data_IF_741534832607
#
_entry.id   IF_741534832607
#
_cell.length_a   1.000
_cell.length_b   1.000
_cell.length_c   1.000
_cell.angle_alpha   90.00
_cell.angle_beta   90.00
_cell.angle_gamma   90.00
#
_symmetry.space_group_name_H-M   'P 1'
#
loop_
_entity.id
_entity.type
_entity.pdbx_description
1 polymer ?
#
# COMPACT_ATOMS: atom_id res chain seq x y z
N UNK A 1 18.46 85.99 -32.27
CA UNK A 1 18.58 85.18 -31.87
C UNK A 1 18.40 84.51 -31.02
N UNK A 2 17.17 83.77 -31.42
CA UNK A 2 16.35 82.63 -30.84
C UNK A 2 17.24 81.39 -29.90
N UNK A 3 17.84 81.69 -28.81
CA UNK A 3 17.81 80.45 -28.28
C UNK A 3 17.12 79.04 -28.00
N UNK A 4 17.57 78.32 -28.87
CA UNK A 4 16.64 76.84 -28.61
C UNK A 4 17.77 76.49 -27.57
N UNK A 5 17.15 76.24 -26.38
CA UNK A 5 17.71 75.75 -25.11
C UNK A 5 17.79 74.04 -25.44
N UNK A 6 18.82 73.58 -25.48
CA UNK A 6 18.44 71.90 -25.76
C UNK A 6 17.90 71.20 -24.36
N UNK A 7 16.78 70.48 -24.61
CA UNK A 7 16.05 70.06 -23.41
C UNK A 7 16.56 68.31 -22.82
N UNK A 8 17.28 68.93 -22.37
CA UNK A 8 18.34 67.53 -22.06
C UNK A 8 17.16 66.13 -21.05
N UNK A 9 16.52 66.91 -20.79
CA UNK A 9 15.42 65.57 -20.00
C UNK A 9 14.81 64.57 -21.37
N UNK A 10 14.65 64.69 -22.80
CA UNK A 10 14.19 64.21 -23.55
C UNK A 10 14.67 62.97 -24.33
N UNK A 11 16.17 63.52 -24.14
CA UNK A 11 17.49 62.16 -24.66
C UNK A 11 17.08 61.24 -23.89
N UNK A 12 16.74 61.29 -22.85
CA UNK A 12 17.65 59.69 -21.58
C UNK A 12 16.00 58.94 -21.72
N UNK A 13 14.51 59.82 -21.94
CA UNK A 13 13.71 59.53 -21.93
C UNK A 13 13.68 58.84 -23.22
N UNK A 14 14.16 58.85 -24.39
CA UNK A 14 14.14 58.28 -25.58
C UNK A 14 14.95 57.33 -25.73
N UNK A 15 16.09 57.51 -24.88
CA UNK A 15 17.23 56.44 -24.75
C UNK A 15 16.08 54.94 -24.28
N UNK A 16 15.65 55.32 -22.70
CA UNK A 16 14.80 54.07 -22.67
C UNK A 16 13.80 53.63 -23.49
N UNK A 17 13.39 54.06 -23.96
CA UNK A 17 12.09 54.07 -24.69
C UNK A 17 12.54 52.78 -26.03
N UNK A 18 13.76 53.69 -26.63
CA UNK A 18 14.36 53.02 -27.33
C UNK A 18 14.94 51.65 -26.93
N UNK A 19 15.57 51.52 -25.90
CA UNK A 19 16.35 50.53 -25.27
C UNK A 19 14.69 49.26 -24.96
N UNK A 20 13.66 49.90 -24.47
CA UNK A 20 12.92 49.10 -23.85
C UNK A 20 12.14 47.97 -24.76
N UNK A 21 11.84 49.10 -26.47
CA UNK A 21 11.44 48.61 -27.36
C UNK A 21 11.93 47.59 -28.34
N UNK A 22 14.02 47.75 -28.33
CA UNK A 22 14.70 46.62 -28.88
C UNK A 22 14.65 45.04 -27.95
N UNK A 23 13.66 45.41 -26.52
CA UNK A 23 14.16 44.22 -25.68
C UNK A 23 12.90 43.35 -26.25
N UNK A 24 12.04 44.30 -26.50
CA UNK A 24 10.12 43.76 -26.84
C UNK A 24 10.77 43.14 -28.14
N UNK A 25 11.28 43.75 -29.32
CA UNK A 25 11.28 43.30 -30.56
C UNK A 25 12.27 42.05 -30.46
N UNK A 26 13.27 42.07 -29.99
CA UNK A 26 13.91 40.75 -29.36
C UNK A 26 13.39 39.53 -29.12
N UNK A 27 12.49 39.91 -27.79
CA UNK A 27 11.61 39.02 -27.14
C UNK A 27 10.93 38.45 -28.27
N UNK A 28 10.09 39.08 -29.06
CA UNK A 28 8.90 38.73 -30.08
C UNK A 28 9.86 38.05 -31.20
N UNK A 29 11.15 38.29 -31.51
CA UNK A 29 11.79 37.15 -32.55
C UNK A 29 11.87 35.98 -31.59
N UNK A 30 12.62 35.71 -30.54
CA UNK A 30 12.96 34.99 -30.02
C UNK A 30 12.01 33.51 -29.60
N UNK A 31 10.71 34.06 -29.44
CA UNK A 31 9.70 33.36 -28.75
C UNK A 31 8.71 33.18 -30.22
N UNK A 32 9.32 33.54 -31.52
CA UNK A 32 8.26 33.51 -32.54
C UNK A 32 6.71 34.19 -32.90
N UNK A 33 6.63 34.98 -31.91
CA UNK A 33 5.10 35.59 -31.83
C UNK A 33 5.14 36.56 -32.95
N UNK A 34 4.02 36.99 -33.18
CA UNK A 34 3.33 38.03 -33.88
C UNK A 34 3.58 39.47 -33.28
N UNK A 35 2.95 39.68 -32.42
CA UNK A 35 2.60 41.05 -31.88
C UNK A 35 2.62 40.75 -30.26
N UNK A 36 2.75 41.94 -29.48
CA UNK A 36 3.22 41.73 -28.01
C UNK A 36 2.14 41.81 -27.14
N UNK A 37 0.74 41.43 -27.75
CA UNK A 37 -0.39 40.58 -26.85
C UNK A 37 0.04 38.96 -27.05
N UNK A 38 0.54 38.68 -27.99
CA UNK A 38 0.61 36.90 -28.45
C UNK A 38 1.93 36.75 -27.34
N UNK A 39 2.79 37.62 -27.30
CA UNK A 39 3.73 37.42 -26.32
C UNK A 39 3.83 37.32 -24.60
N UNK A 40 2.55 38.26 -24.12
CA UNK A 40 1.54 38.50 -22.87
C UNK A 40 0.98 36.56 -22.88
N UNK A 41 -0.01 36.28 -23.97
CA UNK A 41 -0.83 35.29 -23.65
C UNK A 41 0.44 33.95 -23.86
N UNK A 42 2.07 33.81 -24.27
CA UNK A 42 3.15 33.17 -23.92
C UNK A 42 3.06 33.39 -22.48
N UNK A 43 3.82 34.08 -22.29
CA UNK A 43 4.33 33.99 -20.77
C UNK A 43 3.04 34.27 -19.65
N UNK A 44 2.19 33.95 -20.26
CA UNK A 44 0.92 33.78 -19.11
C UNK A 44 0.57 31.92 -19.13
N UNK A 45 0.52 31.33 -20.42
CA UNK A 45 0.84 29.92 -20.85
C UNK A 45 2.11 29.29 -20.05
N UNK A 46 3.18 30.19 -19.95
CA UNK A 46 4.27 29.56 -19.14
C UNK A 46 4.33 29.42 -18.04
N UNK A 47 3.62 30.59 -17.47
CA UNK A 47 3.02 30.58 -16.08
C UNK A 47 2.62 29.90 -15.47
N UNK A 48 1.56 29.40 -16.18
CA UNK A 48 0.16 28.56 -15.54
C UNK A 48 1.10 27.12 -15.21
N UNK A 49 1.96 27.04 -16.54
CA UNK A 49 2.55 25.75 -16.54
C UNK A 49 3.65 25.41 -15.61
N UNK A 50 4.77 26.09 -15.08
CA UNK A 50 5.26 26.20 -13.85
C UNK A 50 4.61 26.24 -12.92
N UNK A 51 3.69 27.00 -12.38
CA UNK A 51 2.56 26.88 -11.36
C UNK A 51 1.86 24.96 -11.45
N UNK A 52 1.44 24.71 -12.32
CA UNK A 52 1.04 23.40 -12.60
C UNK A 52 2.34 22.28 -12.01
N UNK A 53 3.82 22.42 -12.50
CA UNK A 53 5.13 21.47 -12.29
C UNK A 53 5.02 21.72 -10.57
N UNK A 54 5.45 22.97 -10.05
CA UNK A 54 5.41 23.00 -8.74
C UNK A 54 4.65 22.18 -7.38
N UNK A 55 2.73 22.94 -8.35
CA UNK A 55 1.90 22.03 -7.27
C UNK A 55 2.16 20.42 -7.48
N UNK A 56 2.38 20.11 -8.64
CA UNK A 56 2.58 18.57 -8.84
C UNK A 56 3.89 18.25 -7.82
N UNK A 57 4.81 18.69 -7.78
CA UNK A 57 5.98 18.37 -6.72
C UNK A 57 5.83 18.22 -5.64
N UNK A 58 4.59 19.05 -4.95
CA UNK A 58 4.54 19.63 -3.73
C UNK A 58 3.43 18.55 -3.41
N UNK A 59 2.64 18.15 -4.07
CA UNK A 59 1.49 17.30 -3.85
C UNK A 59 2.11 15.65 -3.58
N UNK A 60 3.62 15.50 -4.47
CA UNK A 60 4.10 13.93 -5.10
C UNK A 60 4.53 13.88 -3.29
N UNK A 61 5.45 15.04 -2.70
CA UNK A 61 5.80 15.17 -1.86
C UNK A 61 5.10 14.60 -0.95
N UNK A 62 3.80 15.30 -0.58
CA UNK A 62 3.09 15.19 0.38
C UNK A 62 2.56 13.83 0.39
N UNK A 63 2.31 13.01 -0.85
CA UNK A 63 1.49 11.74 -0.94
C UNK A 63 2.69 10.82 -0.26
N UNK A 64 3.82 11.08 -0.62
CA UNK A 64 4.97 10.10 -0.24
C UNK A 64 4.88 9.65 1.24
N UNK A 65 4.63 10.91 1.48
CA UNK A 65 4.83 11.22 3.19
C UNK A 65 3.89 10.38 3.75
N UNK A 66 2.64 10.82 3.71
CA UNK A 66 1.67 9.96 3.25
C UNK A 66 1.41 8.65 3.35
N UNK A 67 1.91 7.59 2.11
CA UNK A 67 2.34 6.48 1.87
C UNK A 67 2.96 6.02 3.27
N UNK A 68 3.96 6.71 3.61
CA UNK A 68 4.89 6.26 4.79
C UNK A 68 4.28 6.04 5.84
N UNK A 69 3.85 7.33 6.36
CA UNK A 69 2.78 7.00 7.56
C UNK A 69 1.69 5.86 7.24
N UNK A 70 1.43 5.69 6.73
CA UNK A 70 0.22 4.62 6.42
C UNK A 70 0.94 3.24 6.35
N UNK A 71 1.84 3.23 5.51
CA UNK A 71 2.93 1.59 5.85
C UNK A 71 2.87 1.82 6.99
N UNK A 72 3.74 2.49 7.55
CA UNK A 72 4.35 2.28 8.98
C UNK A 72 2.93 1.58 9.84
N UNK A 73 2.16 2.02 10.14
CA UNK A 73 0.85 2.27 10.88
C UNK A 73 0.35 0.77 10.11
N UNK A 74 0.32 0.71 9.03
CA UNK A 74 -0.34 -0.94 8.78
C UNK A 74 0.74 -1.74 9.34
N UNK A 75 2.16 -1.76 8.73
CA UNK A 75 2.76 -2.41 10.03
C UNK A 75 2.86 -2.90 10.95
N UNK A 76 2.41 -1.85 12.14
CA UNK A 76 2.51 -1.89 13.51
C UNK A 76 1.11 -3.20 13.70
N UNK A 77 -0.13 -2.34 13.10
CA UNK A 77 -1.24 -3.08 13.33
C UNK A 77 -1.23 -4.62 13.02
N UNK A 78 -0.07 -4.79 11.90
CA UNK A 78 -0.54 -6.28 11.13
C UNK A 78 0.59 -6.89 12.20
N UNK A 79 1.59 -6.62 13.05
CA UNK A 79 2.30 -6.99 13.96
C UNK A 79 1.55 -7.28 15.29
N UNK A 80 0.82 -6.20 15.69
CA UNK A 80 -0.15 -6.38 16.91
C UNK A 80 -0.72 -7.08 16.48
N UNK A 81 -1.72 -7.55 15.48
CA UNK A 81 -2.74 -8.78 15.28
C UNK A 81 -2.28 -10.40 15.08
N UNK A 82 -1.04 -10.10 14.84
CA UNK A 82 0.24 -11.38 14.74
C UNK A 82 0.08 -11.98 15.76
N UNK A 83 0.96 -10.98 16.85
CA UNK A 83 0.64 -11.31 18.39
C UNK A 83 0.14 -11.65 18.85
N UNK A 84 -1.33 -11.11 18.92
CA UNK A 84 -2.40 -12.10 19.71
C UNK A 84 -3.07 -13.15 18.57
N UNK A 85 -2.68 -13.45 17.83
CA UNK A 85 -3.13 -14.51 16.77
C UNK A 85 -1.76 -16.00 17.37
N UNK A 86 -0.98 -15.58 17.22
CA UNK A 86 0.59 -16.30 18.44
C UNK A 86 -0.01 -17.16 19.56
N UNK A 87 -0.64 -15.74 20.37
CA UNK A 87 -1.37 -16.42 21.98
C UNK A 87 -2.59 -17.26 21.76
N UNK A 88 -3.61 -16.77 20.49
CA UNK A 88 -4.32 -17.73 20.62
C UNK A 88 -4.60 -19.02 19.80
N UNK A 89 -2.88 -19.13 19.50
CA UNK A 89 -2.65 -20.42 18.78
C UNK A 89 -2.33 -21.47 19.59
N UNK A 90 -2.09 -21.69 21.28
CA UNK A 90 -1.87 -22.76 21.77
C UNK A 90 -3.49 -23.13 22.27
N UNK A 91 -4.07 -22.21 22.28
CA UNK A 91 -5.48 -22.56 22.68
C UNK A 91 -6.20 -23.78 21.89
N UNK A 92 -6.07 -22.99 20.66
CA UNK A 92 -6.21 -23.56 19.21
C UNK A 92 -5.57 -25.18 19.31
N UNK A 93 -4.47 -25.21 19.48
CA UNK A 93 -3.81 -26.44 19.23
C UNK A 93 -3.93 -27.51 20.86
N UNK A 94 -4.35 -26.81 21.84
CA UNK A 94 -4.76 -27.82 22.88
C UNK A 94 -6.35 -28.52 22.34
N UNK A 95 -7.02 -27.23 22.06
CA UNK A 95 -8.55 -27.96 21.66
C UNK A 95 -8.06 -28.57 20.68
N UNK A 96 -7.69 -28.93 19.96
CA UNK A 96 -7.42 -29.75 18.35
C UNK A 96 -6.70 -31.73 19.26
N UNK A 97 -5.91 -31.08 19.78
CA UNK A 97 -5.40 -32.30 20.12
C UNK A 97 -6.60 -33.26 21.05
N UNK A 98 -7.65 -32.32 21.69
CA UNK A 98 -8.38 -32.98 22.72
C UNK A 98 -9.08 -33.52 21.95
N UNK A 99 -9.79 -33.28 20.17
CA UNK A 99 -10.71 -33.38 19.62
C UNK A 99 -9.58 -34.36 18.63
N UNK A 100 -8.99 -34.69 18.39
CA UNK A 100 -8.01 -35.64 17.60
C UNK A 100 -7.83 -37.03 18.53
N UNK A 101 -7.73 -37.15 19.68
CA UNK A 101 -8.09 -38.49 20.65
C UNK A 101 -9.46 -38.73 20.73
N UNK A 102 -10.24 -37.93 20.33
CA UNK A 102 -11.81 -38.37 20.28
C UNK A 102 -11.78 -38.95 18.69
N UNK A 103 -11.53 -38.70 17.92
CA UNK A 103 -11.89 -39.25 16.51
C UNK A 103 -10.65 -40.20 15.98
N UNK A 104 -9.82 -41.06 17.22
CA UNK A 104 -9.22 -42.06 17.00
C UNK A 104 -7.53 -41.66 16.51
N UNK A 105 -7.04 -40.55 16.51
CA UNK A 105 -5.89 -40.00 16.27
C UNK A 105 -5.03 -39.41 17.85
N UNK A 106 -4.96 -40.64 18.62
CA UNK A 106 -4.50 -39.95 19.80
C UNK A 106 -2.82 -39.75 19.47
N UNK A 107 -2.21 -40.08 18.52
CA UNK A 107 -0.51 -39.92 18.82
C UNK A 107 -0.54 -38.73 17.85
N UNK A 108 -1.17 -38.24 17.07
CA UNK A 108 -0.99 -37.54 16.20
C UNK A 108 -0.91 -35.90 17.10
N UNK A 109 -0.27 -35.36 15.89
CA UNK A 109 0.48 -34.04 16.55
C UNK A 109 -0.34 -32.90 15.48
N UNK A 110 -1.02 -31.96 15.79
CA UNK A 110 -1.02 -30.22 15.01
C UNK A 110 -0.44 -29.46 15.55
N UNK A 111 0.43 -28.78 14.19
CA UNK A 111 0.77 -27.05 15.14
C UNK A 111 0.27 -25.86 13.66
N UNK A 112 -0.07 -24.72 14.51
CA UNK A 112 -0.42 -23.90 13.75
C UNK A 112 0.76 -23.05 13.73
N UNK A 113 1.77 -23.20 12.73
CA UNK A 113 2.79 -22.11 12.29
C UNK A 113 2.29 -20.60 11.43
N UNK A 114 3.38 -20.03 11.37
CA UNK A 114 2.66 -18.11 10.68
C UNK A 114 3.65 -18.05 9.86
N UNK A 115 3.08 -17.98 8.38
CA UNK A 115 4.24 -17.73 7.39
C UNK A 115 4.14 -16.24 7.09
N UNK A 116 5.13 -14.94 6.84
CA UNK A 116 5.03 -13.87 6.17
C UNK A 116 4.49 -13.44 5.02
N UNK A 117 3.57 -12.90 4.96
CA UNK A 117 3.11 -12.11 3.59
C UNK A 117 2.84 -10.90 3.26
N UNK A 118 2.61 -10.52 1.86
CA UNK A 118 2.53 -9.01 2.08
C UNK A 118 1.35 -8.54 2.76
N UNK A 119 0.91 -7.31 2.84
CA UNK A 119 -0.43 -6.64 3.38
C UNK A 119 -1.31 -7.18 2.56
N UNK A 120 -2.30 -7.73 3.84
CA UNK A 120 -3.66 -7.95 2.88
C UNK A 120 -5.10 -7.93 3.73
N UNK A 121 -6.13 -8.18 3.35
CA UNK A 121 -6.95 -7.49 4.37
C UNK A 121 -7.70 -8.91 5.69
N UNK A 122 -6.61 -9.99 5.42
CA UNK A 122 -6.69 -10.72 6.87
C UNK A 122 -5.48 -10.38 7.97
N UNK A 123 -4.21 -9.01 7.09
CA UNK A 123 -3.27 -9.17 7.96
C UNK A 123 -1.93 -9.57 7.21
N UNK A 124 -0.71 -9.64 7.90
CA UNK A 124 0.37 -9.34 7.28
C UNK A 124 1.32 -10.89 7.65
N UNK A 125 0.32 -11.96 7.80
CA UNK A 125 1.00 -13.74 8.10
C UNK A 125 -0.50 -14.60 7.85
N UNK A 126 0.11 -15.43 7.56
CA UNK A 126 -0.82 -16.61 6.83
C UNK A 126 -1.01 -17.84 7.57
N UNK A 127 -1.54 -18.16 8.11
CA UNK A 127 -1.53 -19.83 9.13
C UNK A 127 -0.90 -20.91 7.82
N UNK A 128 -0.54 -21.53 8.56
CA UNK A 128 0.23 -22.69 8.24
C UNK A 128 -0.20 -24.07 8.99
N UNK A 129 -1.16 -24.94 8.64
CA UNK A 129 -1.60 -26.18 9.77
C UNK A 129 -0.27 -27.07 9.27
N UNK A 130 0.21 -27.76 10.16
CA UNK A 130 1.32 -28.80 9.97
C UNK A 130 0.60 -29.88 10.92
N UNK A 131 0.71 -31.10 10.14
CA UNK A 131 0.00 -32.27 10.82
C UNK A 131 1.60 -33.60 10.66
N UNK A 132 1.11 -34.27 12.09
CA UNK A 132 1.91 -35.39 11.68
C UNK A 132 1.02 -36.51 12.52
N UNK A 133 0.40 -37.69 11.53
CA UNK A 133 -0.32 -39.02 12.16
C UNK A 133 0.11 -39.65 13.23
N UNK A 134 1.72 -39.88 13.28
CA UNK A 134 2.12 -40.66 14.38
C UNK A 134 3.43 -40.12 14.83
N UNK A 135 3.98 -40.60 16.28
CA UNK A 135 5.22 -40.11 16.55
C UNK A 135 6.16 -40.48 15.70
N UNK A 136 7.01 -39.57 15.41
CA UNK A 136 8.36 -39.36 14.95
C UNK A 136 8.01 -39.52 13.33
N UNK A 137 6.93 -39.10 12.88
CA UNK A 137 6.71 -38.43 11.50
C UNK A 137 7.39 -37.06 11.25
N UNK A 138 7.79 -36.58 10.09
CA UNK A 138 7.71 -35.26 9.88
C UNK A 138 6.49 -34.43 10.14
N UNK A 139 6.68 -33.36 10.36
CA UNK A 139 5.39 -32.59 10.17
C UNK A 139 5.22 -32.01 9.04
N UNK A 140 3.92 -31.84 8.28
CA UNK A 140 3.65 -31.62 6.98
C UNK A 140 2.47 -30.80 6.91
N UNK A 141 2.20 -29.79 5.79
CA UNK A 141 1.17 -29.23 5.73
C UNK A 141 0.31 -30.04 5.34
N UNK A 142 -0.76 -29.74 6.07
CA UNK A 142 -2.48 -30.62 6.25
C UNK A 142 -2.68 -31.24 4.91
N UNK A 143 -2.38 -30.18 3.76
CA UNK A 143 -2.69 -30.63 2.47
C UNK A 143 -2.37 -31.79 1.72
N UNK A 144 -1.13 -32.40 1.93
CA UNK A 144 0.02 -32.99 2.23
C UNK A 144 -0.20 -34.23 2.68
N UNK A 145 -1.15 -35.01 3.43
CA UNK A 145 -1.51 -35.65 4.59
C UNK A 145 -2.01 -36.80 3.66
N UNK A 146 -1.21 -38.21 3.42
CA UNK A 146 -1.46 -39.22 2.38
C UNK A 146 -2.85 -40.09 2.65
N UNK A 147 -3.05 -39.77 3.95
CA UNK A 147 -5.00 -40.87 3.96
C UNK A 147 -6.21 -40.28 4.14
N UNK A 148 -6.93 -40.63 3.37
CA UNK A 148 -7.79 -39.96 3.07
C UNK A 148 -8.67 -40.53 4.20
N UNK A 149 -8.84 -41.25 5.23
CA UNK A 149 -9.60 -40.95 6.47
C UNK A 149 -9.18 -40.25 7.42
N UNK A 150 -7.54 -40.19 7.02
CA UNK A 150 -6.98 -39.59 8.67
C UNK A 150 -7.45 -37.89 8.08
N UNK A 151 -7.10 -37.72 6.87
CA UNK A 151 -7.33 -36.45 6.06
C UNK A 151 -8.89 -35.88 6.43
N UNK A 152 -10.15 -36.76 6.44
CA UNK A 152 -11.06 -36.82 6.89
C UNK A 152 -11.43 -36.44 8.40
N UNK A 153 -10.80 -37.26 9.53
CA UNK A 153 -10.92 -37.30 10.78
C UNK A 153 -10.33 -35.81 11.63
N UNK A 154 -9.47 -35.34 10.52
CA UNK A 154 -8.40 -34.17 10.88
C UNK A 154 -9.35 -33.00 10.97
N UNK A 155 -9.93 -33.09 10.02
CA UNK A 155 -10.93 -31.58 9.09
C UNK A 155 -12.09 -31.68 9.64
N UNK A 156 -12.82 -32.81 10.54
CA UNK A 156 -13.99 -33.19 11.58
C UNK A 156 -13.43 -31.88 12.49
N UNK A 157 -12.14 -32.89 13.45
CA UNK A 157 -11.67 -32.24 14.39
C UNK A 157 -11.58 -31.02 14.37
N UNK A 158 -10.89 -30.30 12.95
CA UNK A 158 -10.50 -28.69 12.77
C UNK A 158 -11.91 -27.86 12.68
N UNK A 159 -13.31 -28.75 12.29
CA UNK A 159 -14.31 -27.84 12.12
C UNK A 159 -15.03 -27.95 13.57
N UNK A 160 -15.03 -28.94 14.29
CA UNK A 160 -15.76 -29.25 15.37
C UNK A 160 -14.40 -27.86 16.74
N UNK A 161 -13.47 -27.84 16.66
CA UNK A 161 -12.44 -26.90 17.19
C UNK A 161 -13.42 -25.67 16.97
N UNK A 162 -13.18 -25.45 15.51
CA UNK A 162 -13.39 -23.65 15.20
C UNK A 162 -15.40 -23.65 15.39
N UNK A 163 -16.40 -24.70 15.53
CA UNK A 163 -17.42 -24.30 15.40
C UNK A 163 -17.54 -23.72 16.96
N UNK A 164 -16.72 -24.44 17.77
CA UNK A 164 -16.68 -23.88 19.36
C UNK A 164 -16.65 -22.41 19.46
N UNK A 165 -15.74 -21.76 18.97
CA UNK A 165 -15.75 -20.41 19.06
C UNK A 165 -16.40 -19.50 17.75
N UNK A 166 -16.77 -20.16 17.08
CA UNK A 166 -17.63 -19.49 15.66
C UNK A 166 -19.37 -19.03 16.31
N UNK A 167 -19.47 -19.52 17.18
CA UNK A 167 -21.07 -19.81 18.25
C UNK A 167 -22.43 -20.38 17.24
N UNK A 168 -21.64 -20.90 16.10
CA UNK A 168 -22.65 -21.90 15.36
C UNK A 168 -23.32 -22.78 16.40
N UNK A 169 -24.91 -22.93 16.48
CA UNK A 169 -26.12 -23.63 16.71
C UNK A 169 -25.43 -25.00 16.37
N UNK A 170 -25.36 -24.95 15.27
CA UNK A 170 -25.58 -26.60 14.34
C UNK A 170 -24.50 -26.54 13.67
N UNK A 171 -23.79 -27.62 13.29
CA UNK A 171 -23.05 -28.24 12.12
C UNK A 171 -23.43 -29.63 11.55
N UNK A 172 -23.89 -29.42 10.85
CA UNK A 172 -23.84 -30.66 9.61
C UNK A 172 -22.58 -31.14 8.97
N UNK A 173 -22.81 -32.29 9.10
CA UNK A 173 -21.80 -32.95 8.58
C UNK A 173 -21.94 -34.38 7.49
N UNK A 174 -21.55 -34.05 6.14
CA UNK A 174 -21.92 -34.79 5.06
C UNK A 174 -20.56 -35.92 4.51
N UNK A 175 -20.68 -36.45 4.45
CA UNK A 175 -19.23 -37.88 3.87
C UNK A 175 -18.35 -37.62 4.57
N UNK A 176 -18.07 -38.24 5.61
CA UNK A 176 -16.92 -38.03 6.76
C UNK A 176 -16.09 -39.47 6.34
N UNK A 177 -16.91 -40.46 5.97
CA UNK A 177 -16.02 -41.46 5.43
C UNK A 177 -14.44 -41.59 5.24
#
# INVERSE_FOLDING_TARGET
SLWIKPIPCLDNEYNELDATRKRIDALVRKYRVSSIEELLHKKDSVEQQVDKLLNRETELARLKDEQILRSSTLAAYGEELHQKRIQATRIIEDAFKDYLDRVDLPKAKMKLDWSPTGPKTHGTYKPLFLFAANPGSSMEPLHKVASGGEQSRVKLALKAVLGLHAALSTQVFDEID
#
